data_IF_738637980209
#
_entry.id   IF_738637980209
#
_cell.length_a   1.000
_cell.length_b   1.000
_cell.length_c   1.000
_cell.angle_alpha   90.00
_cell.angle_beta   90.00
_cell.angle_gamma   90.00
#
_symmetry.space_group_name_H-M   'P 1'
#
loop_
_entity.id
_entity.type
_entity.pdbx_description
1 polymer ?
#
# COMPACT_ATOMS: atom_id res chain seq x y z
N UNK A 1 22.26 3.70 -51.48
CA UNK A 1 21.76 5.35 -52.29
C UNK A 1 21.61 6.51 -50.73
N UNK A 2 22.37 8.04 -51.17
CA UNK A 2 22.29 8.72 -49.83
C UNK A 2 20.82 9.42 -50.25
N UNK A 3 20.51 9.17 -49.04
CA UNK A 3 19.18 10.53 -48.51
C UNK A 3 20.14 11.72 -48.49
N UNK A 4 19.47 12.76 -49.34
CA UNK A 4 19.85 14.16 -49.64
C UNK A 4 19.06 14.90 -48.43
N UNK A 5 20.32 15.06 -47.39
CA UNK A 5 19.70 15.38 -46.36
C UNK A 5 19.93 16.99 -46.64
N UNK A 6 18.92 17.71 -46.26
CA UNK A 6 18.30 19.47 -45.91
C UNK A 6 19.17 19.73 -44.72
N UNK A 7 19.69 21.05 -45.36
CA UNK A 7 20.81 21.57 -43.86
C UNK A 7 20.12 21.72 -42.62
N UNK A 8 20.42 20.35 -41.57
CA UNK A 8 19.45 20.12 -41.07
C UNK A 8 18.84 18.69 -40.72
N UNK A 9 19.04 18.20 -41.56
CA UNK A 9 19.57 16.74 -41.59
C UNK A 9 18.34 15.81 -41.53
N UNK A 10 16.88 16.19 -42.05
CA UNK A 10 15.33 15.77 -41.83
C UNK A 10 15.25 15.42 -43.35
N UNK A 11 14.37 14.36 -43.69
CA UNK A 11 13.85 14.15 -45.43
C UNK A 11 12.26 14.48 -45.68
N UNK A 12 11.67 14.45 -46.93
CA UNK A 12 10.03 14.86 -47.33
C UNK A 12 9.62 13.70 -48.25
N UNK A 13 8.61 13.45 -47.82
CA UNK A 13 7.76 12.82 -49.02
C UNK A 13 6.82 13.85 -49.94
N UNK A 14 6.32 13.98 -51.24
CA UNK A 14 5.64 14.67 -51.84
C UNK A 14 4.13 15.18 -51.27
N UNK A 15 4.00 16.40 -51.40
CA UNK A 15 2.67 16.48 -51.02
C UNK A 15 1.92 16.93 -49.88
N UNK A 16 3.06 17.66 -48.61
CA UNK A 16 2.58 17.99 -47.48
C UNK A 16 3.63 19.69 -47.88
N UNK A 17 1.95 20.60 -47.30
CA UNK A 17 2.40 21.83 -47.28
C UNK A 17 3.25 22.32 -45.67
N UNK A 18 4.15 22.96 -46.15
CA UNK A 18 5.47 23.48 -45.67
C UNK A 18 4.71 24.13 -44.28
N UNK A 19 3.99 24.79 -44.22
CA UNK A 19 3.06 25.34 -42.87
C UNK A 19 2.73 23.98 -41.65
N UNK A 20 2.44 23.29 -42.72
CA UNK A 20 2.02 21.62 -41.57
C UNK A 20 3.01 21.04 -40.90
N UNK A 21 4.28 20.73 -41.73
CA UNK A 21 4.90 20.29 -41.00
C UNK A 21 5.71 21.04 -40.13
N UNK A 22 5.90 22.21 -39.79
CA UNK A 22 6.77 23.13 -39.19
C UNK A 22 6.07 22.78 -37.51
N UNK A 23 4.83 22.80 -37.81
CA UNK A 23 3.98 22.75 -36.53
C UNK A 23 4.07 21.25 -35.68
N UNK A 24 4.01 20.15 -36.15
CA UNK A 24 4.42 19.25 -36.22
C UNK A 24 5.72 18.63 -35.15
N UNK A 25 6.83 19.10 -35.85
CA UNK A 25 8.09 19.52 -35.37
C UNK A 25 8.57 20.10 -34.20
N UNK A 26 7.40 21.20 -33.79
CA UNK A 26 7.54 21.82 -32.63
C UNK A 26 6.27 21.28 -31.53
N UNK A 27 5.34 20.66 -31.84
CA UNK A 27 5.02 19.93 -30.91
C UNK A 27 4.94 18.48 -30.36
N UNK A 28 5.99 17.98 -31.40
CA UNK A 28 6.30 16.09 -31.43
C UNK A 28 7.38 16.33 -30.09
N UNK A 29 8.02 17.00 -29.35
CA UNK A 29 8.31 17.21 -28.10
C UNK A 29 7.42 16.55 -26.94
N UNK A 30 6.36 17.68 -26.34
CA UNK A 30 4.67 17.66 -25.95
C UNK A 30 4.70 16.54 -25.93
N UNK A 31 3.66 15.90 -27.19
CA UNK A 31 2.91 14.84 -27.09
C UNK A 31 3.91 13.70 -26.62
N UNK A 32 5.50 13.42 -27.45
CA UNK A 32 6.23 12.40 -26.25
C UNK A 32 6.20 12.53 -24.99
N UNK A 33 5.93 13.60 -24.30
CA UNK A 33 6.34 13.95 -23.19
C UNK A 33 4.57 13.50 -22.37
N UNK A 34 3.83 13.96 -23.12
CA UNK A 34 2.48 13.39 -22.73
C UNK A 34 2.02 12.03 -22.93
N UNK A 35 2.69 11.33 -24.25
CA UNK A 35 2.16 10.07 -24.42
C UNK A 35 3.34 9.06 -23.36
N UNK A 36 4.24 9.72 -23.36
CA UNK A 36 5.31 8.71 -22.37
C UNK A 36 4.04 9.31 -20.99
N UNK A 37 3.32 10.33 -20.64
CA UNK A 37 2.93 11.05 -19.67
C UNK A 37 1.60 9.47 -19.09
N UNK A 38 1.24 8.66 -20.31
CA UNK A 38 0.05 8.32 -20.37
C UNK A 38 0.01 7.11 -20.09
N UNK A 39 0.75 6.66 -21.24
CA UNK A 39 1.47 5.34 -21.32
C UNK A 39 2.15 4.83 -19.70
N UNK A 40 2.88 6.01 -19.62
CA UNK A 40 3.02 5.85 -18.00
C UNK A 40 2.31 5.70 -17.24
N UNK A 41 0.93 6.51 -17.73
CA UNK A 41 -0.48 6.80 -16.21
C UNK A 41 -1.11 4.82 -16.14
N UNK A 42 -1.09 4.55 -17.49
CA UNK A 42 -2.55 2.99 -17.80
C UNK A 42 -1.34 2.01 -17.97
N UNK A 43 0.03 2.27 -17.97
CA UNK A 43 1.29 0.77 -18.08
C UNK A 43 0.84 0.15 -19.30
N UNK A 44 0.52 0.52 -20.33
CA UNK A 44 0.67 0.04 -21.45
C UNK A 44 1.24 1.05 -22.47
N UNK A 45 2.30 0.48 -23.57
CA UNK A 45 3.35 1.27 -24.12
C UNK A 45 3.28 0.44 -25.17
N UNK A 46 3.42 0.95 -26.36
CA UNK A 46 2.77 0.36 -27.84
C UNK A 46 3.85 0.78 -28.84
N UNK A 47 5.16 0.51 -28.76
CA UNK A 47 6.29 0.71 -29.91
C UNK A 47 6.14 0.14 -30.94
N UNK A 48 6.18 -1.46 -30.36
CA UNK A 48 6.27 -2.70 -31.15
C UNK A 48 6.33 -3.60 -29.99
N UNK A 49 5.01 -4.39 -29.99
CA UNK A 49 4.99 -5.51 -29.07
C UNK A 49 6.28 -6.41 -28.51
N UNK A 50 7.59 -5.89 -28.81
CA UNK A 50 9.24 -6.19 -27.90
C UNK A 50 9.08 -5.48 -27.57
N UNK A 51 8.86 -3.92 -27.91
CA UNK A 51 9.30 -2.97 -26.48
C UNK A 51 8.51 -2.61 -25.40
N UNK A 52 7.57 -3.89 -24.70
CA UNK A 52 6.77 -3.33 -23.73
C UNK A 52 6.74 -4.12 -22.38
N UNK A 53 7.61 -5.21 -22.20
CA UNK A 53 7.12 -6.52 -21.77
C UNK A 53 6.15 -6.52 -20.37
N UNK A 54 5.87 -5.74 -19.94
CA UNK A 54 4.90 -5.95 -18.63
C UNK A 54 3.54 -5.66 -19.36
N UNK A 55 3.71 -5.18 -20.77
CA UNK A 55 2.38 -5.31 -21.53
C UNK A 55 1.84 -6.52 -21.85
N UNK A 56 3.24 -7.63 -21.63
CA UNK A 56 3.01 -8.89 -22.52
C UNK A 56 1.33 -9.86 -21.74
N UNK A 57 0.94 -10.47 -23.21
CA UNK A 57 0.32 -10.93 -22.38
C UNK A 57 0.43 -12.39 -21.53
N UNK A 58 1.47 -12.77 -21.37
CA UNK A 58 2.22 -13.75 -20.08
C UNK A 58 2.22 -13.49 -19.11
N UNK A 59 2.77 -11.91 -19.20
CA UNK A 59 3.15 -11.16 -17.70
C UNK A 59 1.62 -10.85 -17.17
N UNK A 60 0.30 -10.19 -18.27
CA UNK A 60 -0.60 -10.20 -17.62
C UNK A 60 -1.32 -11.04 -17.21
N UNK A 61 -1.64 -12.59 -18.05
CA UNK A 61 -2.26 -13.46 -17.20
C UNK A 61 -1.85 -13.96 -16.17
N UNK A 62 -0.20 -13.79 -15.75
CA UNK A 62 0.17 -14.33 -14.35
C UNK A 62 -0.22 -13.65 -13.39
N UNK A 63 -0.25 -12.25 -13.69
CA UNK A 63 -0.47 -11.30 -12.50
C UNK A 63 -2.00 -11.43 -12.10
N UNK A 64 -3.02 -11.63 -13.21
CA UNK A 64 -4.56 -11.98 -12.79
C UNK A 64 -4.68 -12.94 -12.50
N UNK A 65 -3.49 -14.10 -12.42
CA UNK A 65 -4.06 -15.51 -11.77
C UNK A 65 -3.34 -15.09 -10.71
N UNK A 66 -2.32 -14.49 -10.09
CA UNK A 66 -2.15 -13.97 -8.86
C UNK A 66 -2.38 -13.31 -7.82
N UNK A 67 -3.35 -12.45 -8.13
CA UNK A 67 -4.26 -11.73 -7.83
C UNK A 67 -5.37 -12.30 -7.61
N UNK A 68 -6.13 -13.54 -8.39
CA UNK A 68 -7.24 -14.05 -7.47
C UNK A 68 -6.68 -14.82 -6.69
N UNK A 69 -5.02 -15.48 -6.11
CA UNK A 69 -4.68 -16.13 -5.34
C UNK A 69 -4.46 -14.75 -3.78
N UNK A 70 -4.42 -14.09 -4.10
CA UNK A 70 -4.10 -13.09 -2.87
C UNK A 70 -5.50 -12.95 -2.56
N UNK A 71 -6.93 -12.63 -3.27
CA UNK A 71 -7.93 -12.22 -2.89
C UNK A 71 -8.53 -13.89 -2.40
N UNK A 72 -8.53 -15.21 -2.85
CA UNK A 72 -8.42 -16.40 -1.73
C UNK A 72 -8.13 -16.25 -0.50
N UNK A 73 -6.73 -15.90 -0.80
CA UNK A 73 -5.90 -15.71 0.63
C UNK A 73 -6.90 -14.49 1.55
N UNK A 74 -7.05 -13.84 1.63
CA UNK A 74 -7.44 -12.78 2.11
C UNK A 74 -8.95 -13.09 2.10
N UNK A 75 -9.93 -13.52 1.38
CA UNK A 75 -11.37 -14.16 1.37
C UNK A 75 -11.02 -15.73 2.63
N UNK A 76 -9.83 -16.12 2.54
CA UNK A 76 -9.68 -17.11 4.18
C UNK A 76 -8.85 -16.66 5.24
N UNK A 77 -8.12 -15.68 5.36
CA UNK A 77 -7.74 -14.98 5.82
C UNK A 77 -7.85 -13.61 6.16
N UNK A 78 -9.43 -12.94 6.24
CA UNK A 78 -9.94 -11.89 6.32
C UNK A 78 -9.40 -10.68 7.59
N UNK A 79 -8.38 -10.24 7.17
CA UNK A 79 -7.90 -9.25 8.15
C UNK A 79 -8.90 -7.91 8.82
N UNK A 80 -10.05 -8.35 8.04
CA UNK A 80 -10.73 -6.97 9.38
C UNK A 80 -12.04 -7.48 9.02
N UNK A 81 -12.39 -9.20 9.85
CA UNK A 81 -13.14 -10.01 9.86
C UNK A 81 -13.59 -9.44 11.42
N UNK A 82 -14.88 -9.17 11.59
CA UNK A 82 -15.43 -8.67 12.56
C UNK A 82 -15.41 -9.04 13.89
N UNK A 83 -14.43 -8.81 14.93
CA UNK A 83 -13.83 -9.61 16.48
C UNK A 83 -14.12 -8.40 17.24
N UNK A 84 -14.70 -8.89 18.35
CA UNK A 84 -14.75 -8.63 19.54
C UNK A 84 -13.98 -7.54 20.00
N UNK A 85 -12.59 -8.00 19.66
CA UNK A 85 -10.89 -7.54 20.20
C UNK A 85 -10.48 -6.54 18.87
N UNK A 86 -9.70 -5.50 19.48
CA UNK A 86 -9.06 -4.89 18.64
C UNK A 86 -7.52 -5.45 18.48
N UNK A 87 -7.43 -5.98 17.20
CA UNK A 87 -6.22 -7.17 16.87
C UNK A 87 -5.29 -5.59 16.09
N UNK A 88 -4.38 -5.96 16.51
CA UNK A 88 -3.04 -5.18 15.18
C UNK A 88 -2.75 -6.31 13.71
N UNK A 89 -2.98 -5.92 13.18
CA UNK A 89 -2.89 -6.42 11.47
C UNK A 89 -1.55 -6.78 11.41
N UNK A 90 -0.72 -5.60 11.62
CA UNK A 90 1.01 -5.76 11.11
C UNK A 90 1.54 -7.09 12.62
N UNK A 91 1.19 -7.31 13.74
CA UNK A 91 1.94 -7.96 14.79
C UNK A 91 1.06 -9.07 15.18
N UNK A 92 -0.61 -9.23 14.86
CA UNK A 92 -1.08 -10.24 15.10
C UNK A 92 -1.47 -9.44 17.34
N UNK A 93 -1.11 -8.96 17.73
CA UNK A 93 -1.60 -8.81 18.88
C UNK A 93 -2.50 -8.07 18.83
N UNK A 94 -3.78 -8.84 20.14
CA UNK A 94 -5.09 -8.52 20.44
C UNK A 94 -4.93 -7.48 21.38
N UNK A 95 -5.49 -6.78 21.46
CA UNK A 95 -6.47 -5.73 22.86
C UNK A 95 -7.35 -6.45 23.75
N UNK A 96 -6.77 -6.13 24.71
CA UNK A 96 -7.61 -6.43 26.03
C UNK A 96 -8.75 -5.55 26.36
N UNK A 97 -9.58 -5.54 27.32
CA UNK A 97 -10.70 -5.15 27.51
C UNK A 97 -10.31 -3.59 28.12
N UNK A 98 -8.86 -2.98 28.43
CA UNK A 98 -8.65 -1.91 28.47
C UNK A 98 -8.30 -0.93 27.33
N UNK A 99 -7.89 -1.62 26.07
CA UNK A 99 -7.84 -0.68 25.08
C UNK A 99 -9.01 -0.07 23.94
N UNK A 100 -9.16 0.63 24.06
CA UNK A 100 -10.07 1.77 23.46
C UNK A 100 -10.01 2.61 22.26
N UNK A 101 -8.53 1.96 21.51
CA UNK A 101 -8.53 3.32 20.61
C UNK A 101 -9.19 2.81 19.21
N UNK A 102 -9.93 1.63 18.80
CA UNK A 102 -10.91 1.98 18.10
C UNK A 102 -12.60 2.88 18.23
N UNK A 103 -12.23 3.45 19.21
CA UNK A 103 -13.11 4.45 19.57
C UNK A 103 -12.64 6.13 20.06
N UNK A 104 -11.31 6.41 19.27
CA UNK A 104 -10.85 7.46 19.51
C UNK A 104 -11.64 8.74 19.21
N UNK A 105 -12.92 8.36 18.15
CA UNK A 105 -12.90 9.59 17.61
C UNK A 105 -14.08 10.16 19.51
N UNK A 106 -14.86 8.66 19.58
CA UNK A 106 -16.01 9.11 20.76
C UNK A 106 -15.57 9.31 21.65
N UNK A 107 -14.41 8.89 22.38
CA UNK A 107 -13.64 9.22 23.48
C UNK A 107 -13.07 10.89 23.46
N UNK A 108 -12.70 11.05 22.30
CA UNK A 108 -12.31 12.44 21.58
C UNK A 108 -13.77 13.37 22.21
N UNK A 109 -14.41 13.13 21.63
CA UNK A 109 -15.57 14.24 21.66
C UNK A 109 -16.19 13.95 22.75
N UNK A 110 -16.29 13.16 23.74
CA UNK A 110 -16.85 13.51 24.96
C UNK A 110 -15.76 14.24 25.89
N UNK A 111 -14.82 13.83 25.82
CA UNK A 111 -13.25 14.43 26.72
C UNK A 111 -13.27 16.32 26.01
N UNK A 112 -13.85 16.63 24.73
CA UNK A 112 -13.78 17.25 24.31
C UNK A 112 -14.92 18.43 24.95
N UNK A 113 -16.06 18.02 25.03
CA UNK A 113 -17.21 18.40 25.85
C UNK A 113 -17.24 18.94 27.16
N UNK A 114 -16.04 18.17 28.10
CA UNK A 114 -15.87 18.23 28.92
C UNK A 114 -14.96 19.65 29.54
N UNK A 115 -14.44 19.84 28.37
CA UNK A 115 -13.65 21.34 27.99
C UNK A 115 -14.00 22.79 27.43
N UNK A 116 -15.50 22.15 26.70
CA UNK A 116 -16.47 23.38 25.95
C UNK A 116 -16.99 24.30 26.91
N UNK A 117 -16.94 25.46 27.30
CA UNK A 117 -17.38 26.41 28.25
C UNK A 117 -16.59 26.26 29.67
N UNK A 118 -15.49 25.77 29.64
CA UNK A 118 -14.82 26.03 31.36
C UNK A 118 -13.47 26.68 31.18
N UNK A 119 -13.17 27.63 31.74
CA UNK A 119 -11.84 28.24 32.01
C UNK A 119 -10.56 27.67 31.81
N UNK A 120 -9.30 28.65 31.57
CA UNK A 120 -8.18 27.23 31.85
C UNK A 120 -7.73 27.08 32.78
N UNK A 121 -8.23 27.51 34.01
CA UNK A 121 -7.71 27.18 35.34
C UNK A 121 -8.48 25.82 35.67
N UNK A 122 -9.85 25.50 35.50
CA UNK A 122 -11.28 24.36 35.20
C UNK A 122 -10.48 23.33 34.29
N UNK A 123 -9.79 23.44 33.15
CA UNK A 123 -9.35 22.36 32.39
C UNK A 123 -8.52 21.13 33.50
N UNK A 124 -9.00 20.56 33.36
CA UNK A 124 -7.57 19.57 34.07
C UNK A 124 -7.36 18.26 33.23
N UNK A 125 -6.47 18.26 32.40
CA UNK A 125 -5.76 17.04 31.84
C UNK A 125 -6.00 15.78 32.62
N UNK A 126 -6.25 14.80 32.82
CA UNK A 126 -6.39 13.52 33.52
C UNK A 126 -5.88 12.18 32.33
N UNK A 127 -5.10 11.56 32.85
CA UNK A 127 -4.16 10.65 31.78
C UNK A 127 -4.90 9.32 32.01
N UNK A 128 -6.27 8.79 32.67
CA UNK A 128 -7.22 8.18 32.61
C UNK A 128 -8.02 8.05 31.51
N UNK A 129 -8.69 9.71 30.60
CA UNK A 129 -8.82 10.30 29.65
C UNK A 129 -8.47 9.84 28.34
N UNK A 130 -6.92 9.57 28.56
CA UNK A 130 -6.14 9.07 27.56
C UNK A 130 -6.55 7.87 26.84
N UNK A 131 -6.65 8.13 25.30
CA UNK A 131 -7.24 7.08 24.59
C UNK A 131 -6.15 5.77 24.67
N UNK A 132 -5.80 4.21 25.19
CA UNK A 132 -4.74 3.17 24.92
C UNK A 132 -5.20 2.66 23.99
N UNK A 133 -3.62 2.70 23.38
CA UNK A 133 -2.95 2.33 22.26
C UNK A 133 -2.28 0.87 22.35
N UNK A 134 -2.59 -0.25 21.70
CA UNK A 134 -2.18 -1.36 21.47
C UNK A 134 -0.85 -1.25 21.62
N UNK A 135 -0.28 -0.05 21.09
CA UNK A 135 1.45 -0.09 21.51
C UNK A 135 1.96 -0.08 22.93
N UNK A 136 0.98 0.29 23.90
CA UNK A 136 0.89 0.28 25.63
C UNK A 136 0.95 -1.51 25.65
N UNK A 137 0.25 -2.31 25.22
CA UNK A 137 0.63 -3.50 25.25
C UNK A 137 1.74 -4.42 25.39
N UNK A 138 2.55 -4.21 26.41
CA UNK A 138 3.24 -5.12 26.40
C UNK A 138 3.15 -6.92 26.99
N UNK A 139 2.59 -7.72 25.93
CA UNK A 139 2.46 -8.78 25.35
C UNK A 139 3.58 -9.95 26.59
N UNK A 140 3.09 -10.25 28.09
CA UNK A 140 3.89 -10.76 28.80
C UNK A 140 3.22 -11.76 28.52
N UNK A 141 3.97 -13.36 28.48
CA UNK A 141 3.85 -14.76 28.74
C UNK A 141 4.39 -15.18 30.12
N UNK A 142 3.16 -15.60 30.87
CA UNK A 142 3.81 -16.37 32.11
C UNK A 142 4.29 -17.91 31.77
N UNK A 143 5.31 -17.74 31.79
CA UNK A 143 6.51 -19.43 31.73
C UNK A 143 6.69 -19.70 32.83
N UNK A 144 6.45 -20.97 33.91
CA UNK A 144 6.09 -21.20 34.83
C UNK A 144 6.02 -19.36 36.07
N UNK A 145 7.17 -19.42 36.80
CA UNK A 145 6.80 -17.97 37.41
C UNK A 145 7.21 -17.03 37.04
N UNK A 146 8.20 -16.35 35.62
CA UNK A 146 8.23 -15.22 35.17
C UNK A 146 7.93 -15.33 34.24
N UNK A 147 7.65 -14.12 34.05
CA UNK A 147 7.23 -13.04 32.79
C UNK A 147 7.88 -12.78 32.47
N UNK A 148 7.78 -13.12 30.84
CA UNK A 148 9.03 -13.22 29.75
C UNK A 148 7.99 -12.17 28.52
N UNK A 149 8.50 -10.98 27.79
CA UNK A 149 7.93 -10.43 26.82
C UNK A 149 8.27 -11.02 25.37
N UNK A 150 7.15 -11.89 24.84
CA UNK A 150 7.60 -12.00 24.26
C UNK A 150 7.47 -11.41 22.30
N UNK A 151 8.30 -11.25 22.16
CA UNK A 151 8.52 -10.31 20.74
C UNK A 151 7.66 -11.47 19.68
N UNK A 152 6.47 -11.31 19.17
CA UNK A 152 5.80 -11.99 17.92
C UNK A 152 6.35 -12.50 17.03
N UNK A 153 7.20 -11.43 16.42
CA UNK A 153 8.28 -11.54 15.49
C UNK A 153 9.60 -12.67 15.65
N UNK A 154 10.07 -12.27 16.87
CA UNK A 154 10.89 -13.67 17.01
C UNK A 154 10.06 -15.17 17.32
N UNK A 155 9.26 -15.05 17.75
CA UNK A 155 8.04 -16.04 17.60
C UNK A 155 7.87 -16.92 16.33
N UNK A 156 7.50 -15.92 15.52
CA UNK A 156 7.51 -16.46 14.21
C UNK A 156 8.27 -17.00 13.60
N UNK A 157 9.62 -16.18 13.43
CA UNK A 157 10.79 -16.61 13.20
C UNK A 157 11.38 -18.02 13.47
N UNK A 158 11.16 -18.15 14.48
CA UNK A 158 11.81 -19.37 15.66
C UNK A 158 10.77 -20.39 15.20
N UNK A 159 9.71 -20.44 15.31
CA UNK A 159 8.39 -21.51 14.50
C UNK A 159 9.13 -22.14 12.89
N UNK A 160 9.09 -20.57 12.12
CA UNK A 160 9.52 -20.93 10.67
C UNK A 160 10.71 -21.68 10.55
N UNK A 161 11.89 -21.74 11.51
CA UNK A 161 12.55 -22.12 11.59
C UNK A 161 12.39 -23.92 12.01
N UNK A 162 11.64 -23.82 12.80
CA UNK A 162 11.73 -25.16 14.16
C UNK A 162 10.32 -26.06 13.18
N UNK A 163 9.85 -25.75 12.06
CA UNK A 163 8.79 -26.63 11.65
C UNK A 163 9.51 -27.16 10.98
N UNK A 164 8.59 -28.73 10.50
CA UNK A 164 9.41 -29.93 9.43
C UNK A 164 8.68 -30.15 8.52
N UNK A 165 7.50 -29.56 8.89
CA UNK A 165 6.69 -29.46 7.26
C UNK A 165 5.25 -28.46 7.04
N UNK A 166 4.42 -28.32 6.21
CA UNK A 166 4.26 -26.81 5.96
C UNK A 166 2.44 -27.42 6.82
N UNK A 167 2.36 -28.62 7.25
CA UNK A 167 0.97 -29.52 7.67
C UNK A 167 1.25 -29.12 9.05
N UNK A 168 2.44 -29.07 9.77
CA UNK A 168 2.30 -28.77 11.06
C UNK A 168 1.31 -27.07 11.82
N UNK A 169 1.49 -26.53 10.47
CA UNK A 169 1.20 -24.98 10.54
C UNK A 169 -0.58 -25.20 10.20
N UNK A 170 -0.95 -25.85 9.65
CA UNK A 170 -2.30 -25.72 8.90
C UNK A 170 -3.32 -26.30 10.69
N UNK A 171 -4.37 -25.28 10.75
CA UNK A 171 -5.31 -25.75 11.72
C UNK A 171 -6.15 -26.65 11.00
#
# INVERSE_FOLDING_TARGET
MRSLKSIGGISHGSGISDRTLTKRILAMPIVTIVSQQVEDFCGLSFATSEHHAEARDSRILCDNANILKLVGWLEFQNPFAVSDFVISISSGIMGDETINCDRDFACGNSSMSCIVGKNFKEVKLVRENRIKSLQGLKYKVKIGNKEITGNPEILFRRISLLKKSDTELKN
#
